data_IF_971125410185
#
_entry.id   IF_971125410185
#
_cell.length_a   1.000
_cell.length_b   1.000
_cell.length_c   1.000
_cell.angle_alpha   90.00
_cell.angle_beta   90.00
_cell.angle_gamma   90.00
#
_symmetry.space_group_name_H-M   'P 1'
#
loop_
_entity.id
_entity.type
_entity.pdbx_description
1 polymer ?
#
# COMPACT_ATOMS: atom_id res chain seq x y z
N UNK A 1 -2.32 -14.22 -13.17
CA UNK A 1 -2.32 -14.08 -14.95
C UNK A 1 -1.01 -14.98 -15.50
N UNK A 2 -1.52 -15.23 -16.74
CA UNK A 2 -0.43 -15.86 -16.89
C UNK A 2 1.29 -15.04 -17.26
N UNK A 3 1.89 -16.05 -17.10
CA UNK A 3 3.39 -15.83 -16.87
C UNK A 3 4.05 -14.90 -18.81
N UNK A 4 4.64 -13.37 -18.08
CA UNK A 4 4.61 -12.37 -19.58
C UNK A 4 3.62 -11.95 -19.84
N UNK A 5 2.48 -12.26 -19.80
CA UNK A 5 1.03 -11.17 -20.19
C UNK A 5 1.47 -10.02 -19.20
N UNK A 6 0.77 -8.94 -20.37
CA UNK A 6 1.33 -7.25 -20.14
C UNK A 6 -0.46 -6.98 -20.69
N UNK A 7 -1.07 -6.99 -19.81
CA UNK A 7 -2.56 -6.17 -20.36
C UNK A 7 -2.36 -5.07 -20.91
N UNK A 8 -1.58 -4.10 -20.72
CA UNK A 8 -1.79 -2.85 -21.75
C UNK A 8 -1.03 -2.94 -23.46
N UNK A 9 -0.85 -4.43 -23.76
CA UNK A 9 -0.12 -4.51 -24.64
C UNK A 9 -1.09 -5.58 -25.78
N UNK A 10 -2.23 -5.88 -24.70
CA UNK A 10 -3.42 -6.96 -25.46
C UNK A 10 -3.90 -6.01 -26.96
N UNK A 11 -3.54 -7.38 -27.91
CA UNK A 11 -3.84 -6.83 -29.01
C UNK A 11 -5.40 -7.90 -29.71
N UNK A 12 -5.60 -8.52 -28.82
CA UNK A 12 -6.55 -9.33 -29.07
C UNK A 12 -7.81 -8.95 -29.26
N UNK A 13 -8.99 -9.35 -30.09
CA UNK A 13 -10.71 -8.92 -29.83
C UNK A 13 -10.89 -8.11 -28.83
N UNK A 14 -11.60 -6.97 -29.32
CA UNK A 14 -12.43 -6.22 -27.74
C UNK A 14 -13.82 -7.63 -27.94
N UNK A 15 -14.34 -7.36 -26.69
CA UNK A 15 -15.46 -7.87 -26.03
C UNK A 15 -16.46 -7.13 -26.28
N UNK A 16 -17.67 -7.87 -27.07
CA UNK A 16 -19.14 -7.85 -27.63
C UNK A 16 -19.51 -6.89 -25.72
N UNK A 17 -20.85 -5.98 -25.86
CA UNK A 17 -21.55 -5.49 -24.95
C UNK A 17 -21.70 -6.44 -23.86
N UNK A 18 -22.26 -7.70 -24.27
CA UNK A 18 -22.21 -9.02 -23.34
C UNK A 18 -20.81 -9.23 -22.61
N UNK A 19 -20.10 -9.70 -23.40
CA UNK A 19 -18.61 -9.84 -22.62
C UNK A 19 -18.01 -8.76 -21.93
N UNK A 20 -18.33 -7.67 -22.43
CA UNK A 20 -17.78 -6.39 -21.18
C UNK A 20 -18.70 -6.70 -19.80
N UNK A 21 -19.97 -6.89 -20.10
CA UNK A 21 -20.84 -6.88 -18.81
C UNK A 21 -20.41 -8.16 -18.25
N UNK A 22 -20.04 -8.96 -18.86
CA UNK A 22 -19.56 -10.55 -17.94
C UNK A 22 -18.45 -10.16 -17.09
N UNK A 23 -17.26 -9.72 -17.76
CA UNK A 23 -16.25 -9.11 -17.48
C UNK A 23 -16.18 -8.17 -16.20
N UNK A 24 -17.18 -7.59 -16.03
CA UNK A 24 -17.37 -6.77 -14.95
C UNK A 24 -18.16 -7.30 -13.91
N UNK A 25 -18.84 -8.31 -14.54
CA UNK A 25 -19.22 -8.79 -12.89
C UNK A 25 -18.22 -9.67 -12.36
N UNK A 26 -17.53 -10.84 -13.43
CA UNK A 26 -16.10 -11.09 -13.03
C UNK A 26 -15.44 -10.63 -11.52
N UNK A 27 -15.13 -9.25 -12.58
CA UNK A 27 -14.06 -8.01 -11.63
C UNK A 27 -15.09 -8.30 -10.59
N UNK A 28 -15.98 -8.21 -10.30
CA UNK A 28 -17.41 -7.46 -9.25
C UNK A 28 -16.64 -8.58 -7.99
N UNK A 29 -16.88 -10.00 -8.62
CA UNK A 29 -16.66 -10.96 -7.98
C UNK A 29 -15.17 -11.78 -7.20
N UNK A 30 -14.54 -11.01 -7.95
CA UNK A 30 -12.86 -11.16 -7.20
C UNK A 30 -12.79 -10.12 -6.46
N UNK A 31 -13.21 -9.12 -6.71
CA UNK A 31 -12.89 -7.78 -5.97
C UNK A 31 -13.46 -8.27 -4.06
N UNK A 32 -15.04 -8.62 -4.78
CA UNK A 32 -15.38 -9.20 -3.17
C UNK A 32 -14.30 -10.11 -2.46
N UNK A 33 -13.74 -11.03 -3.04
CA UNK A 33 -12.85 -12.74 -2.86
C UNK A 33 -11.71 -11.16 -1.77
N UNK A 34 -10.81 -10.39 -2.59
CA UNK A 34 -10.13 -9.94 -1.94
C UNK A 34 -10.40 -9.02 -0.48
N UNK A 35 -11.70 -8.00 -0.89
CA UNK A 35 -12.26 -7.72 0.53
C UNK A 35 -11.82 -8.31 2.06
N UNK A 36 -12.44 -9.75 1.01
CA UNK A 36 -12.31 -10.86 2.84
C UNK A 36 -11.58 -11.56 2.57
N UNK A 37 -10.35 -11.03 2.37
CA UNK A 37 -8.70 -11.69 2.51
C UNK A 37 -8.61 -12.58 1.76
N UNK A 38 -8.56 -12.86 0.20
CA UNK A 38 -7.82 -13.18 -0.57
C UNK A 38 -7.25 -12.03 -1.22
N UNK A 39 -6.44 -11.53 -0.05
CA UNK A 39 -5.41 -10.58 -0.68
C UNK A 39 -3.64 -11.06 -1.83
N UNK A 40 -3.99 -12.28 -1.69
CA UNK A 40 -3.18 -13.16 -2.84
C UNK A 40 -3.25 -12.44 -4.47
N UNK A 41 -4.67 -12.38 -4.97
CA UNK A 41 -4.73 -11.34 -6.20
C UNK A 41 -5.04 -10.31 -6.55
N UNK A 42 -5.15 -9.63 -5.55
CA UNK A 42 -5.42 -8.25 -5.30
C UNK A 42 -4.77 -7.60 -6.67
N UNK A 43 -2.97 -7.72 -6.93
CA UNK A 43 -2.39 -7.05 -7.88
C UNK A 43 -2.59 -7.19 -9.28
N UNK A 44 -2.83 -8.49 -9.63
CA UNK A 44 -3.58 -8.87 -10.90
C UNK A 44 -5.10 -8.94 -11.42
N UNK A 45 -6.05 -8.52 -10.14
CA UNK A 45 -6.98 -7.93 -10.02
C UNK A 45 -6.68 -6.38 -10.68
N UNK A 46 -6.37 -6.21 -9.63
CA UNK A 46 -6.15 -4.60 -9.36
C UNK A 46 -5.81 -4.05 -10.86
N UNK A 47 -4.77 -4.51 -11.67
CA UNK A 47 -4.51 -4.46 -13.15
C UNK A 47 -5.46 -4.59 -13.78
N UNK A 48 -6.12 -6.05 -13.63
CA UNK A 48 -7.39 -6.21 -15.17
C UNK A 48 -8.54 -5.20 -14.78
N UNK A 49 -8.65 -4.94 -13.36
CA UNK A 49 -9.56 -3.84 -13.45
C UNK A 49 -9.18 -2.12 -14.42
N UNK A 50 -8.44 -1.99 -14.60
CA UNK A 50 -8.26 -0.67 -15.30
C UNK A 50 -8.69 -0.76 -16.71
N UNK A 51 -9.22 -2.02 -17.46
CA UNK A 51 -9.76 -2.60 -18.87
C UNK A 51 -11.00 -2.73 -18.22
N UNK A 52 -12.02 -2.54 -17.54
CA UNK A 52 -13.77 -3.00 -17.31
C UNK A 52 -13.95 -1.71 -18.51
N UNK A 53 -14.14 -0.34 -19.19
CA UNK A 53 -14.80 0.13 -19.96
C UNK A 53 -14.04 -0.39 -21.42
N UNK A 54 -13.70 -0.90 -21.72
CA UNK A 54 -13.00 -1.81 -23.09
C UNK A 54 -12.10 -2.80 -22.87
N UNK A 55 -12.57 -4.24 -21.92
CA UNK A 55 -11.99 -5.18 -21.94
C UNK A 55 -11.64 -6.11 -23.74
N UNK A 56 -10.50 -6.51 -23.25
CA UNK A 56 -10.36 -7.62 -24.26
C UNK A 56 -10.38 -9.34 -24.27
N UNK A 57 -10.71 -10.19 -25.24
CA UNK A 57 -10.69 -11.41 -25.02
C UNK A 57 -9.62 -11.91 -23.96
N UNK A 58 -8.47 -11.68 -24.41
CA UNK A 58 -7.17 -11.81 -23.55
C UNK A 58 -7.41 -11.17 -22.45
N UNK A 59 -8.05 -10.50 -21.80
CA UNK A 59 -7.69 -9.66 -20.83
C UNK A 59 -9.39 -10.83 -19.57
N UNK A 60 -10.03 -11.19 -20.55
CA UNK A 60 -11.18 -11.94 -19.94
C UNK A 60 -10.54 -13.63 -19.67
N UNK A 61 -9.17 -13.94 -20.71
CA UNK A 61 -9.06 -15.43 -20.86
C UNK A 61 -7.64 -15.11 -18.98
N UNK A 62 -7.10 -13.72 -18.40
CA UNK A 62 -7.24 -13.71 -17.75
C UNK A 62 -7.37 -13.46 -16.39
N UNK A 63 -8.71 -13.45 -16.60
CA UNK A 63 -9.55 -13.22 -15.64
C UNK A 63 -10.26 -15.06 -15.44
N UNK A 64 -10.21 -15.68 -16.39
CA UNK A 64 -10.46 -17.07 -16.12
C UNK A 64 -9.49 -17.74 -15.45
N UNK A 65 -7.68 -17.35 -15.48
CA UNK A 65 -6.73 -17.67 -14.97
C UNK A 65 -6.80 -17.56 -13.41
N UNK A 66 -7.58 -16.23 -13.29
CA UNK A 66 -7.41 -16.20 -11.39
C UNK A 66 -8.51 -17.33 -10.96
N UNK A 67 -9.75 -17.66 -11.46
CA UNK A 67 -10.47 -18.47 -11.19
C UNK A 67 -9.60 -19.93 -10.74
N UNK A 68 -9.24 -19.84 -12.30
CA UNK A 68 -8.61 -21.48 -11.84
C UNK A 68 -7.65 -21.42 -10.94
N UNK A 69 -6.64 -20.29 -10.73
CA UNK A 69 -5.87 -20.46 -9.77
C UNK A 69 -6.37 -20.67 -8.32
N UNK A 70 -7.79 -19.68 -8.34
CA UNK A 70 -8.86 -19.93 -6.84
C UNK A 70 -9.01 -21.54 -6.79
N UNK A 71 -9.33 -22.13 -7.56
CA UNK A 71 -9.94 -23.67 -7.93
C UNK A 71 -8.99 -24.44 -7.44
N UNK A 72 -7.77 -24.13 -7.95
CA UNK A 72 -6.45 -25.13 -6.98
C UNK A 72 -5.64 -24.37 -5.66
N UNK A 73 -6.32 -23.39 -5.30
CA UNK A 73 -5.93 -22.78 -4.00
C UNK A 73 -6.92 -22.46 -3.52
N UNK A 74 -8.02 -22.88 -3.12
CA UNK A 74 -9.43 -22.70 -3.04
C UNK A 74 -9.23 -21.80 -1.30
N UNK A 75 -8.55 -22.04 -0.57
CA UNK A 75 -8.01 -21.27 1.12
C UNK A 75 -7.19 -20.93 0.88
N UNK A 76 -7.05 -19.37 1.74
CA UNK A 76 -5.49 -18.99 1.81
C UNK A 76 -6.59 -18.08 3.58
N UNK A 77 -5.73 -18.49 4.38
CA UNK A 77 -6.15 -17.83 5.55
C UNK A 77 -5.19 -17.12 5.83
N UNK A 78 -6.08 -16.09 6.55
CA UNK A 78 -4.84 -14.65 7.32
C UNK A 78 -5.36 -14.65 8.83
N UNK A 79 -3.47 -14.84 8.92
CA UNK A 79 -3.30 -15.43 10.70
C UNK A 79 -3.40 -13.56 11.46
N UNK A 80 -4.60 -13.43 12.11
CA UNK A 80 -4.61 -12.04 13.37
C UNK A 80 -3.53 -12.82 14.54
N UNK A 81 -2.73 -12.07 14.82
CA UNK A 81 -1.83 -12.63 15.69
C UNK A 81 -1.47 -11.27 16.32
N UNK A 82 -2.27 -11.23 17.76
CA UNK A 82 -2.08 -10.09 18.59
C UNK A 82 -0.82 -9.34 19.42
N UNK A 83 0.04 -10.27 19.36
CA UNK A 83 1.40 -10.43 19.97
C UNK A 83 2.06 -8.55 18.85
N UNK A 84 3.33 -8.14 19.81
CA UNK A 84 3.99 -6.79 19.31
C UNK A 84 4.55 -7.58 18.29
N UNK A 85 4.91 -6.75 16.83
CA UNK A 85 6.07 -7.10 15.86
C UNK A 85 7.44 -6.69 16.42
N UNK A 86 8.32 -7.58 16.34
CA UNK A 86 9.68 -7.66 16.80
C UNK A 86 10.32 -6.76 15.81
N UNK A 87 10.43 -5.34 16.15
CA UNK A 87 10.91 -4.04 14.73
C UNK A 87 12.25 -3.51 15.97
N UNK A 88 13.00 -3.75 15.78
CA UNK A 88 14.80 -3.14 16.26
C UNK A 88 14.15 -1.30 16.22
N UNK A 89 14.09 -0.46 17.07
CA UNK A 89 14.15 1.08 17.01
C UNK A 89 15.56 1.33 16.35
N UNK A 90 16.37 0.85 16.40
CA UNK A 90 17.49 1.39 15.42
C UNK A 90 17.49 1.57 13.98
N UNK A 91 15.90 0.90 13.29
CA UNK A 91 15.89 1.36 12.41
C UNK A 91 15.34 2.61 12.11
N UNK A 92 14.54 3.31 12.98
CA UNK A 92 14.28 4.54 13.76
C UNK A 92 15.03 5.45 13.62
N UNK A 93 16.33 5.37 14.05
CA UNK A 93 17.25 6.58 14.65
C UNK A 93 17.87 7.22 13.62
N UNK A 94 18.12 6.95 12.37
CA UNK A 94 18.34 7.89 10.97
C UNK A 94 17.64 8.50 10.73
N UNK A 95 17.78 10.28 10.96
CA UNK A 95 17.00 11.19 10.60
C UNK A 95 17.15 12.42 11.53
N UNK A 96 16.53 13.79 11.20
CA UNK A 96 16.92 14.81 12.39
C UNK A 96 15.81 14.00 13.29
N UNK A 97 15.73 14.85 14.78
CA UNK A 97 14.84 14.53 15.75
C UNK A 97 13.46 15.26 15.31
N UNK A 98 12.09 14.93 15.83
CA UNK A 98 10.74 15.09 15.56
C UNK A 98 10.52 16.63 16.14
N UNK A 99 11.32 17.20 16.95
CA UNK A 99 11.24 18.15 17.67
C UNK A 99 11.40 18.83 16.51
N UNK A 100 12.89 18.92 15.83
CA UNK A 100 13.25 19.66 14.89
C UNK A 100 12.81 19.74 13.84
N UNK A 101 11.69 18.91 12.96
CA UNK A 101 10.63 19.14 12.17
C UNK A 101 9.10 19.75 12.36
N UNK A 102 9.28 19.86 13.88
CA UNK A 102 8.29 20.77 14.85
C UNK A 102 8.10 22.15 14.68
N UNK A 103 9.73 22.38 14.50
CA UNK A 103 10.31 23.61 13.86
C UNK A 103 9.63 24.41 12.85
N UNK A 104 10.15 23.60 11.64
CA UNK A 104 9.14 23.90 10.40
C UNK A 104 7.96 23.68 9.83
N UNK A 105 7.83 22.82 10.70
CA UNK A 105 5.84 22.29 10.55
C UNK A 105 5.25 22.84 11.53
N UNK A 106 5.08 24.38 12.02
CA UNK A 106 4.88 23.74 13.44
C UNK A 106 3.21 23.91 14.10
N UNK A 107 2.74 24.17 12.94
CA UNK A 107 0.80 23.33 12.71
C UNK A 107 0.66 21.88 12.70
N UNK A 108 1.67 21.19 12.35
CA UNK A 108 1.53 19.83 12.39
C UNK A 108 1.10 19.08 13.53
N UNK A 109 -0.13 18.80 13.49
CA UNK A 109 -0.57 18.07 14.98
C UNK A 109 -1.35 16.72 14.08
N UNK A 110 -1.95 15.73 14.95
CA UNK A 110 -2.38 14.62 14.25
C UNK A 110 -4.07 15.14 14.96
N UNK A 111 -4.79 14.52 13.80
CA UNK A 111 -6.10 15.15 13.91
C UNK A 111 -7.31 13.53 15.12
N UNK A 112 -7.63 14.29 16.11
CA UNK A 112 -8.35 14.02 17.06
C UNK A 112 -9.47 13.72 16.64
N UNK A 113 -10.18 12.46 17.17
CA UNK A 113 -12.23 12.94 17.26
C UNK A 113 -11.86 13.67 18.28
N UNK A 114 -13.07 13.84 18.42
CA UNK A 114 -13.82 15.13 19.57
C UNK A 114 -13.52 14.09 20.93
N UNK A 115 -13.21 14.97 21.98
CA UNK A 115 -13.18 13.89 23.26
C UNK A 115 -14.56 13.68 23.66
N UNK A 116 -15.68 14.31 23.86
CA UNK A 116 -16.89 13.53 23.58
C UNK A 116 -17.35 12.36 22.98
N UNK A 117 -16.60 11.94 21.78
CA UNK A 117 -16.54 11.22 20.94
C UNK A 117 -15.89 9.58 20.94
N UNK A 118 -15.15 10.03 21.74
CA UNK A 118 -13.80 8.86 22.07
C UNK A 118 -14.10 8.46 23.59
N UNK A 119 -14.60 6.81 23.35
CA UNK A 119 -14.70 5.87 24.69
C UNK A 119 -13.28 6.06 25.40
N UNK A 120 -13.34 5.41 26.31
CA UNK A 120 -12.38 5.77 27.42
C UNK A 120 -11.49 4.05 26.82
N UNK A 121 -10.74 4.09 26.83
CA UNK A 121 -9.36 3.35 25.91
C UNK A 121 -9.95 2.37 27.03
N UNK A 122 -10.14 1.29 26.14
CA UNK A 122 -9.96 -0.50 26.68
C UNK A 122 -8.99 -1.24 25.86
N UNK A 123 -8.25 -2.49 26.97
CA UNK A 123 -7.31 -3.18 26.58
C UNK A 123 -6.09 -2.57 26.60
N UNK A 124 -4.58 -3.13 25.80
CA UNK A 124 -3.55 -2.75 25.58
C UNK A 124 -3.22 -1.71 24.58
N UNK A 125 -2.41 -1.59 24.46
CA UNK A 125 -1.85 -0.31 23.61
C UNK A 125 -1.42 -0.98 21.64
N UNK A 126 -1.96 -0.60 20.60
CA UNK A 126 -1.70 -1.31 19.70
C UNK A 126 -0.32 -0.65 19.04
N UNK A 127 0.78 -1.51 18.53
CA UNK A 127 1.51 -0.85 17.49
C UNK A 127 1.03 -1.13 15.76
N UNK A 128 1.30 -0.24 15.12
CA UNK A 128 0.98 0.22 13.64
C UNK A 128 1.99 0.48 13.36
N UNK A 129 1.98 -0.62 11.62
CA UNK A 129 3.32 -0.81 10.86
C UNK A 129 2.71 -1.04 9.13
N UNK A 130 3.21 -0.38 8.21
CA UNK A 130 3.40 0.02 7.19
C UNK A 130 4.56 -0.66 6.50
N UNK A 131 4.32 -0.87 5.31
CA UNK A 131 4.95 -1.07 3.97
C UNK A 131 4.55 -0.43 3.10
N UNK A 132 5.48 0.19 2.08
CA UNK A 132 5.00 0.73 0.91
C UNK A 132 5.83 0.39 -0.11
N UNK A 133 5.18 0.86 -1.34
CA UNK A 133 6.19 0.27 -2.62
C UNK A 133 5.40 1.20 -3.95
N UNK A 134 6.19 1.76 -4.89
CA UNK A 134 5.60 1.95 -6.11
C UNK A 134 6.67 1.32 -6.93
N UNK A 135 6.01 1.08 -8.39
CA UNK A 135 6.54 0.02 -9.50
C UNK A 135 5.98 1.16 -10.36
N UNK A 136 7.12 1.68 -10.94
CA UNK A 136 7.38 3.35 -11.42
C UNK A 136 7.40 2.76 -13.49
N UNK A 137 6.12 4.01 -13.19
CA UNK A 137 6.22 3.53 -15.42
C UNK A 137 5.81 2.09 -15.33
N UNK A 138 5.29 1.22 -14.25
CA UNK A 138 5.02 -0.01 -14.46
C UNK A 138 3.94 -0.36 -16.05
N UNK A 139 2.99 0.47 -16.13
CA UNK A 139 2.15 0.52 -17.58
C UNK A 139 2.87 1.00 -18.30
N UNK A 140 3.62 0.03 -20.03
CA UNK A 140 4.09 0.13 -20.92
C UNK A 140 3.41 1.46 -21.70
N UNK A 141 2.26 1.57 -21.67
CA UNK A 141 1.76 2.30 -22.52
C UNK A 141 1.40 3.99 -21.88
N UNK A 142 0.81 3.52 -20.42
CA UNK A 142 0.18 5.06 -20.56
C UNK A 142 1.06 5.54 -19.58
N UNK A 143 2.53 4.72 -19.20
CA UNK A 143 4.01 4.96 -18.59
C UNK A 143 3.02 5.20 -16.61
N UNK A 144 2.14 4.75 -16.65
CA UNK A 144 1.53 5.28 -15.00
C UNK A 144 2.30 4.11 -14.29
N UNK A 145 2.56 4.70 -12.62
CA UNK A 145 2.78 3.54 -12.12
C UNK A 145 1.76 2.94 -11.00
N UNK A 146 2.18 1.87 -10.57
CA UNK A 146 1.44 1.14 -9.42
C UNK A 146 1.85 1.16 -7.82
N UNK A 147 0.66 1.92 -6.98
CA UNK A 147 1.08 2.49 -6.00
C UNK A 147 0.75 0.54 -5.16
N UNK A 148 1.52 -0.10 -4.11
CA UNK A 148 1.28 -0.93 -3.15
C UNK A 148 1.51 -0.36 -1.69
N UNK A 149 0.69 -1.20 -0.61
CA UNK A 149 1.00 -0.74 0.74
C UNK A 149 0.35 -1.85 1.45
N UNK A 150 0.62 -2.08 2.62
CA UNK A 150 0.24 -2.91 3.07
C UNK A 150 0.12 -2.32 5.16
N UNK A 151 -0.64 -2.37 5.59
CA UNK A 151 -0.68 -2.16 7.27
C UNK A 151 -1.35 -3.13 8.01
N UNK A 152 -0.46 -3.34 9.35
CA UNK A 152 -0.47 -4.33 10.19
C UNK A 152 -0.88 -3.71 11.80
N UNK A 153 -1.43 -3.75 12.44
CA UNK A 153 -2.42 -3.62 13.57
C UNK A 153 -0.95 -4.74 14.64
N UNK A 154 -0.12 -4.18 15.24
CA UNK A 154 0.75 -5.79 16.13
C UNK A 154 1.38 -6.51 14.83
N UNK A 155 0.89 -7.54 14.82
CA UNK A 155 1.11 -9.03 13.49
C UNK A 155 0.03 -9.47 12.39
N UNK A 156 -1.06 -8.60 12.72
CA UNK A 156 -2.19 -8.61 11.96
C UNK A 156 -2.16 -7.57 11.09
N UNK A 157 -2.28 -8.28 9.64
CA UNK A 157 -2.70 -7.66 8.77
C UNK A 157 -3.97 -6.69 8.38
N UNK A 158 -4.54 -5.54 8.36
CA UNK A 158 -5.68 -5.04 8.03
C UNK A 158 -5.96 -4.39 6.99
N UNK A 159 -4.86 -3.90 6.70
CA UNK A 159 -5.27 -3.36 5.35
C UNK A 159 -4.13 -3.50 4.23
N UNK A 160 -4.67 -3.56 2.83
CA UNK A 160 -4.28 -3.81 1.91
C UNK A 160 -4.52 -3.10 0.77
N UNK A 161 -3.55 -2.52 0.11
CA UNK A 161 -3.90 -2.15 -1.38
C UNK A 161 -2.71 -2.19 -2.37
N UNK A 162 -3.51 -2.18 -3.48
CA UNK A 162 -3.19 -2.00 -5.13
C UNK A 162 -3.59 -1.15 -5.68
N UNK A 163 -2.86 -0.35 -6.44
CA UNK A 163 -4.02 0.72 -7.28
C UNK A 163 -3.03 0.68 -8.37
N UNK A 164 -3.07 1.60 -9.51
CA UNK A 164 -2.72 2.37 -10.73
C UNK A 164 -3.08 3.77 -9.76
N UNK A 165 -1.80 4.50 -10.26
CA UNK A 165 -1.49 6.03 -9.66
C UNK A 165 -1.85 7.09 -11.05
N UNK A 166 -3.53 8.07 -10.56
CA UNK A 166 -3.74 8.51 -11.60
C UNK A 166 -3.05 9.47 -12.49
N UNK A 167 -2.06 9.91 -12.19
CA UNK A 167 -0.70 10.88 -12.66
C UNK A 167 0.40 10.10 -13.08
N UNK A 168 1.35 10.32 -13.96
CA UNK A 168 2.36 9.92 -14.84
C UNK A 168 3.36 10.83 -13.86
N UNK A 169 4.24 10.40 -13.26
CA UNK A 169 5.34 10.92 -13.06
C UNK A 169 6.54 10.52 -13.37
N UNK A 170 7.62 11.78 -13.59
CA UNK A 170 8.68 11.71 -14.43
C UNK A 170 9.79 10.88 -13.81
N UNK A 171 9.58 10.48 -12.12
CA UNK A 171 10.92 9.41 -11.58
C UNK A 171 10.39 8.68 -10.62
N UNK A 172 11.29 7.72 -10.40
CA UNK A 172 10.72 6.77 -9.02
C UNK A 172 10.74 7.21 -7.74
N UNK A 173 11.23 8.21 -7.64
CA UNK A 173 11.49 9.07 -6.43
C UNK A 173 9.52 9.82 -6.50
N UNK A 174 9.30 10.47 -7.67
CA UNK A 174 8.05 10.59 -7.42
C UNK A 174 6.67 9.88 -7.04
N UNK A 175 7.29 8.66 -7.98
CA UNK A 175 6.05 7.93 -7.79
C UNK A 175 6.30 7.15 -6.19
N UNK A 176 7.27 6.83 -5.87
CA UNK A 176 7.33 6.42 -4.46
C UNK A 176 6.94 7.21 -3.45
N UNK A 177 6.97 8.83 -3.84
CA UNK A 177 6.20 9.75 -2.79
C UNK A 177 5.35 9.77 -2.68
N UNK A 178 4.08 9.70 -3.89
CA UNK A 178 2.78 9.42 -4.05
C UNK A 178 2.56 8.29 -3.37
N UNK A 179 3.20 6.85 -4.07
CA UNK A 179 2.68 5.98 -2.83
C UNK A 179 2.80 6.40 -1.02
N UNK A 180 3.86 6.91 -0.50
CA UNK A 180 3.73 6.92 0.74
C UNK A 180 3.02 8.27 1.07
N UNK A 181 2.33 8.78 0.42
CA UNK A 181 1.10 10.00 0.50
C UNK A 181 -0.25 9.20 1.06
N UNK A 182 -0.47 8.75 -0.09
CA UNK A 182 -1.67 7.98 0.12
C UNK A 182 -0.91 6.57 1.14
N UNK A 183 -0.29 6.35 1.59
CA UNK A 183 -0.26 5.00 2.73
C UNK A 183 -0.75 6.08 3.95
N UNK A 184 0.09 7.49 4.34
CA UNK A 184 0.26 8.27 5.43
C UNK A 184 -1.39 8.81 5.47
N UNK A 185 -2.19 9.09 4.47
CA UNK A 185 -3.70 9.12 4.23
C UNK A 185 -4.75 7.53 4.86
N UNK A 186 -4.63 6.49 4.60
CA UNK A 186 -4.84 4.97 5.44
C UNK A 186 -4.32 5.17 6.68
N UNK A 187 -2.99 5.46 7.10
CA UNK A 187 -2.98 5.68 8.22
C UNK A 187 -3.54 5.87 9.37
N UNK A 188 -3.37 7.69 8.40
CA UNK A 188 -4.16 8.56 9.43
C UNK A 188 -5.71 8.24 9.51
N UNK A 189 -6.20 7.82 8.68
CA UNK A 189 -7.97 6.71 9.16
C UNK A 189 -7.93 6.29 9.13
N UNK A 190 -6.65 4.97 9.42
CA UNK A 190 -7.07 4.11 11.01
C UNK A 190 -6.55 4.26 11.92
N UNK A 191 -5.88 5.11 12.32
CA UNK A 191 -5.80 5.86 13.82
C UNK A 191 -6.30 6.48 14.10
N UNK A 192 -7.43 7.24 13.01
CA UNK A 192 -8.86 7.95 13.80
C UNK A 192 -9.89 6.77 14.13
N UNK A 193 -9.86 5.63 13.57
CA UNK A 193 -11.37 5.08 13.62
C UNK A 193 -10.51 3.94 14.90
N UNK A 194 -9.55 3.53 15.23
CA UNK A 194 -8.59 3.10 16.53
C UNK A 194 -9.00 3.87 17.53
N UNK A 195 -9.31 5.08 17.52
CA UNK A 195 -9.39 6.17 19.17
C UNK A 195 -10.75 5.74 18.94
N UNK A 196 -12.01 6.00 17.90
CA UNK A 196 -13.04 6.14 17.54
C UNK A 196 -13.63 5.06 18.50
N UNK A 197 -12.95 3.48 18.26
CA UNK A 197 -13.16 2.35 19.07
C UNK A 197 -12.61 2.21 20.38
N UNK A 198 -12.36 3.27 20.72
CA UNK A 198 -11.60 3.31 22.14
C UNK A 198 -10.46 2.95 22.35
N UNK A 199 -9.26 1.70 21.21
CA UNK A 199 -8.20 1.27 21.19
C UNK A 199 -7.06 2.20 21.50
N UNK A 200 -6.27 2.26 22.44
CA UNK A 200 -4.97 2.99 22.87
C UNK A 200 -3.64 2.80 21.44
N UNK A 201 -3.04 4.10 21.01
CA UNK A 201 -2.48 4.11 20.40
C UNK A 201 -1.13 4.83 21.05
N UNK A 202 -0.20 4.67 21.22
CA UNK A 202 0.81 5.51 21.65
C UNK A 202 1.76 5.83 21.19
N UNK A 203 2.07 5.11 19.90
CA UNK A 203 3.82 5.25 19.24
C UNK A 203 2.97 5.56 17.61
N UNK A 204 3.86 6.49 17.22
CA UNK A 204 3.62 6.55 15.33
C UNK A 204 3.86 5.39 15.01
N UNK A 205 3.35 5.52 13.86
CA UNK A 205 3.00 4.29 12.49
C UNK A 205 4.41 4.58 11.87
N UNK A 206 4.79 3.04 12.51
CA UNK A 206 6.21 2.43 11.62
C UNK A 206 6.24 1.96 10.22
N UNK A 207 6.63 3.19 8.85
CA UNK A 207 6.54 2.70 7.85
C UNK A 207 7.83 2.47 6.96
N UNK A 208 7.70 1.29 6.57
CA UNK A 208 9.44 0.91 5.87
C UNK A 208 9.16 1.40 4.31
N UNK A 209 10.32 1.79 3.56
CA UNK A 209 10.18 2.34 2.11
C UNK A 209 11.66 2.08 1.69
N UNK A 210 11.53 1.27 0.51
CA UNK A 210 13.09 0.48 0.03
C UNK A 210 13.91 1.58 -0.72
N UNK A 211 13.21 3.03 -0.44
CA UNK A 211 13.63 4.03 -1.58
C UNK A 211 14.36 4.84 -0.54
N UNK A 212 15.83 4.73 -0.62
CA UNK A 212 16.76 5.61 0.30
C UNK A 212 16.35 7.03 -0.17
N UNK A 213 16.11 7.50 -0.88
CA UNK A 213 16.16 8.78 -1.28
C UNK A 213 14.32 9.87 -0.40
N UNK A 214 13.24 8.34 -0.58
CA UNK A 214 12.16 9.06 -0.35
C UNK A 214 12.51 9.47 1.46
N UNK A 215 13.14 7.86 2.41
CA UNK A 215 13.49 8.12 3.17
C UNK A 215 14.25 9.16 3.57
N UNK A 216 15.29 9.85 3.35
CA UNK A 216 15.86 10.62 3.56
C UNK A 216 15.34 12.28 3.60
N UNK A 217 14.54 12.22 1.87
CA UNK A 217 13.37 13.32 2.11
C UNK A 217 12.90 13.54 2.82
N UNK A 218 12.04 11.96 3.65
CA UNK A 218 10.82 12.02 4.97
C UNK A 218 11.64 12.85 6.01
N UNK A 219 12.70 12.18 6.42
CA UNK A 219 13.23 12.38 7.81
C UNK A 219 14.50 13.06 7.87
N UNK A 220 15.42 13.78 6.67
CA UNK A 220 15.84 15.17 7.12
C UNK A 220 15.74 16.61 6.69
N UNK A 221 15.88 17.42 7.73
CA UNK A 221 15.12 18.49 7.29
C UNK A 221 16.11 19.28 5.84
N UNK A 222 17.63 18.91 6.20
CA UNK A 222 18.51 19.46 4.88
C UNK A 222 18.39 19.18 3.65
N UNK A 223 17.32 18.37 3.37
CA UNK A 223 16.86 17.46 1.84
C UNK A 223 16.22 18.82 1.24
N UNK A 224 16.35 19.51 0.28
CA UNK A 224 15.89 20.03 -0.23
C UNK A 224 15.35 19.36 -1.43
N UNK A 225 13.39 19.40 -2.10
CA UNK A 225 12.37 19.27 -2.89
C UNK A 225 13.44 19.54 -4.01
N UNK A 226 14.14 19.80 -4.73
CA UNK A 226 14.27 19.93 -6.73
C UNK A 226 13.20 19.69 -7.35
N UNK A 227 12.37 19.04 -6.96
CA UNK A 227 11.41 18.78 -8.40
C UNK A 227 9.92 19.42 -7.72
N UNK A 228 9.52 20.52 -8.36
CA UNK A 228 8.08 21.15 -8.00
C UNK A 228 7.18 20.59 -7.91
N UNK A 229 6.73 19.61 -8.77
CA UNK A 229 5.55 18.97 -9.57
C UNK A 229 5.85 17.74 -7.91
N UNK A 230 5.96 17.63 -7.08
CA UNK A 230 6.03 16.04 -6.31
C UNK A 230 5.52 17.17 -4.82
N UNK A 231 5.82 18.08 -4.94
CA UNK A 231 5.49 19.18 -3.37
C UNK A 231 4.46 18.57 -2.72
N UNK A 232 3.34 19.01 -3.42
CA UNK A 232 2.21 18.30 -2.44
C UNK A 232 2.17 16.71 -1.62
N UNK A 233 3.29 15.67 -2.27
CA UNK A 233 3.14 14.64 -1.63
C UNK A 233 4.54 14.52 -0.58
N UNK A 234 5.47 15.08 -0.94
CA UNK A 234 6.72 15.47 -0.33
C UNK A 234 6.21 16.42 1.05
N UNK A 235 5.72 16.92 0.99
CA UNK A 235 4.99 18.21 2.32
C UNK A 235 4.46 17.28 3.27
N UNK A 236 3.20 16.74 2.64
CA UNK A 236 2.18 15.90 3.14
C UNK A 236 2.82 14.77 4.36
N UNK A 237 3.95 14.02 3.30
CA UNK A 237 4.92 12.80 4.16
C UNK A 237 5.85 13.40 5.31
N UNK A 238 6.25 14.94 5.11
CA UNK A 238 6.57 15.25 6.34
C UNK A 238 6.06 15.59 7.23
N UNK A 239 5.57 16.34 6.96
CA UNK A 239 4.06 16.93 7.86
C UNK A 239 3.12 15.82 8.63
N UNK A 240 3.48 14.68 8.42
CA UNK A 240 3.00 13.64 9.05
C UNK A 240 4.15 13.42 10.06
N UNK A 241 5.36 12.79 10.17
CA UNK A 241 6.34 12.83 10.53
C UNK A 241 6.63 14.03 11.22
N UNK A 242 6.18 15.45 10.91
CA UNK A 242 6.57 16.49 12.27
C UNK A 242 4.98 16.39 13.55
N UNK A 243 3.79 15.41 12.73
CA UNK A 243 2.99 15.56 13.71
C UNK A 243 2.87 14.56 14.57
N UNK A 244 3.81 13.30 14.59
CA UNK A 244 4.28 12.48 15.10
C UNK A 244 3.04 11.08 14.36
N UNK A 245 2.88 11.03 13.21
CA UNK A 245 1.97 10.10 12.97
C UNK A 245 2.59 9.09 12.17
N UNK A 246 3.84 9.35 11.99
CA UNK A 246 4.60 8.13 11.17
C UNK A 246 6.20 8.27 11.18
N UNK A 247 6.91 7.15 11.53
CA UNK A 247 8.16 7.45 11.53
C UNK A 247 8.48 6.00 10.07
N UNK A 248 9.83 7.06 9.27
CA UNK A 248 10.12 6.40 8.44
C UNK A 248 11.22 5.84 8.01
N UNK A 249 11.49 4.77 7.95
CA UNK A 249 13.08 4.11 7.82
C UNK A 249 13.16 3.48 6.30
N UNK A 250 13.89 3.20 6.24
CA UNK A 250 14.56 1.98 5.13
C UNK A 250 14.54 0.67 5.29
N UNK A 251 14.30 -0.27 4.40
CA UNK A 251 14.28 -1.98 3.84
C UNK A 251 14.74 -1.85 3.02
N UNK A 252 15.50 -3.50 2.86
CA UNK A 252 15.66 -3.66 1.94
C UNK A 252 14.83 -4.69 0.97
N UNK A 253 15.14 -4.39 -0.66
CA UNK A 253 13.95 -4.21 -1.41
C UNK A 253 13.42 -5.62 -1.33
N UNK A 254 14.71 -6.72 -1.05
CA UNK A 254 13.90 -8.45 -0.46
C UNK A 254 13.09 -8.10 0.42
N UNK A 255 13.07 -7.61 1.64
CA UNK A 255 12.12 -7.71 2.58
C UNK A 255 10.35 -6.54 2.64
N UNK A 256 10.96 -5.69 1.36
CA UNK A 256 9.35 -4.87 1.23
C UNK A 256 8.49 -5.74 0.88
N UNK A 257 7.19 -6.34 2.07
CA UNK A 257 6.19 -6.95 1.83
C UNK A 257 5.40 -5.96 1.05
N UNK A 258 5.27 -4.86 0.21
CA UNK A 258 4.17 -4.20 -0.65
C UNK A 258 4.92 -4.50 -1.93
N UNK A 259 5.74 -5.19 -2.23
CA UNK A 259 6.15 -5.56 -3.99
C UNK A 259 5.52 -6.51 -4.13
N UNK A 260 4.77 -6.91 -3.03
CA UNK A 260 3.21 -8.11 -3.94
C UNK A 260 2.31 -7.48 -4.29
N UNK A 261 2.33 -6.08 -3.91
CA UNK A 261 1.16 -4.95 -4.49
C UNK A 261 1.54 -4.53 -5.43
N UNK A 262 2.88 -4.34 -6.00
CA UNK A 262 3.24 -3.80 -7.13
C UNK A 262 3.50 -3.94 -8.15
N UNK A 263 4.23 -5.52 -7.95
CA UNK A 263 4.64 -6.25 -8.91
C UNK A 263 4.11 -8.00 -9.06
N UNK A 264 4.52 -8.18 -10.23
CA UNK A 264 4.38 -9.87 -10.40
C UNK A 264 5.58 -10.50 -9.89
N UNK A 265 5.71 -10.85 -9.15
CA UNK A 265 6.76 -11.82 -8.29
C UNK A 265 6.87 -13.14 -8.92
N UNK A 266 7.78 -13.63 -9.08
CA UNK A 266 7.94 -15.29 -8.65
C UNK A 266 7.00 -15.91 -8.11
N UNK A 267 7.37 -16.95 -7.63
CA UNK A 267 6.10 -18.21 -7.05
C UNK A 267 6.97 -18.16 -5.57
N UNK A 268 8.48 -18.37 -5.62
CA UNK A 268 9.22 -18.24 -4.51
C UNK A 268 9.29 -17.09 -3.91
N UNK A 269 9.48 -15.87 -4.61
CA UNK A 269 9.35 -14.74 -3.73
C UNK A 269 7.99 -14.02 -2.92
N UNK A 270 7.30 -14.44 -3.77
CA UNK A 270 5.84 -14.40 -3.01
C UNK A 270 5.32 -15.23 -1.97
N UNK A 271 5.72 -16.38 -1.93
CA UNK A 271 5.84 -17.53 -0.94
C UNK A 271 6.67 -16.82 0.14
N UNK A 272 7.23 -16.72 -0.06
CA UNK A 272 8.71 -15.98 0.77
C UNK A 272 8.11 -14.33 1.93
N UNK A 273 7.16 -13.87 1.57
CA UNK A 273 6.64 -12.15 1.68
C UNK A 273 5.39 -12.57 2.07
N UNK A 274 4.54 -13.60 2.02
CA UNK A 274 3.48 -13.83 2.03
C UNK A 274 3.60 -15.02 3.14
N UNK A 275 4.42 -16.00 3.58
CA UNK A 275 4.55 -16.82 4.41
C UNK A 275 4.68 -16.66 5.76
N UNK A 276 4.98 -15.44 6.06
CA UNK A 276 4.70 -14.57 7.58
C UNK A 276 3.39 -14.10 8.07
N UNK A 277 2.43 -14.00 7.47
CA UNK A 277 1.14 -14.02 7.56
C UNK A 277 -0.60 -14.54 6.82
N UNK A 278 0.32 -15.54 6.17
CA UNK A 278 -1.01 -16.14 5.23
C UNK A 278 -0.21 -17.88 5.59
N UNK A 279 -1.35 -18.50 5.87
CA UNK A 279 -1.89 -19.78 5.40
C UNK A 279 -2.29 -20.79 4.40
#
# INVERSE_FOLDING_TARGET
>A
MAQGYQPELDMSPELDENGITSFQELIGILRWAVEIGRVDILTELSMLSTYQACPRQGHMEQIHHIFSYLKNKPKLTLYFDPSEPNIDPIWFQSGDNQDTFKEQYREAKEELPPDHMVPEPLGRPVSTTAYVDASHAANKVTRRSHTGFILFINKSLIIWYSKRQNTVEASTFSSEFIAAKCCVEHITALRFKLRMFGVPIIESTKVFCDNQSVVNNSTKLSSTLNKKHSSIAYHAVRWAVAAGIIKVAWIDTAWNLADVFTKRLTVETRNRLFGEWTY
#
